data_IF_104203131184
#
_entry.id   IF_104203131184
#
_cell.length_a   1.000
_cell.length_b   1.000
_cell.length_c   1.000
_cell.angle_alpha   90.00
_cell.angle_beta   90.00
_cell.angle_gamma   90.00
#
_symmetry.space_group_name_H-M   'P 1'
#
loop_
_entity.id
_entity.type
_entity.pdbx_description
1 polymer ?
#
# COMPACT_ATOMS: atom_id res chain seq x y z
N UNK A 1 -7.75 54.04 46.84
CA UNK A 1 -7.22 54.09 45.50
C UNK A 1 -7.01 52.72 44.90
N UNK A 2 -7.80 51.88 44.17
CA UNK A 2 -7.15 50.67 43.10
C UNK A 2 -7.17 49.14 43.76
N UNK A 3 -8.01 48.31 44.40
CA UNK A 3 -8.03 47.27 42.71
C UNK A 3 -6.57 46.31 42.73
N UNK A 4 -6.55 44.99 43.51
CA UNK A 4 -7.10 43.99 42.62
C UNK A 4 -7.29 42.45 43.10
N UNK A 5 -8.19 41.77 43.31
CA UNK A 5 -8.31 40.52 42.82
C UNK A 5 -7.73 39.17 43.88
N UNK A 6 -8.76 38.87 44.65
CA UNK A 6 -8.86 37.04 45.02
C UNK A 6 -8.96 35.81 43.69
N UNK A 7 -7.98 35.12 43.71
CA UNK A 7 -8.32 33.68 43.00
C UNK A 7 -7.74 32.64 43.91
N UNK A 8 -9.46 32.05 45.11
CA UNK A 8 -9.10 30.76 45.76
C UNK A 8 -10.03 30.03 45.02
N UNK A 9 -9.43 28.74 44.17
CA UNK A 9 -10.18 27.37 43.79
C UNK A 9 -8.63 26.45 44.31
N UNK A 10 -9.29 25.59 45.61
CA UNK A 10 -10.00 24.31 45.69
C UNK A 10 -10.13 24.06 44.76
N UNK A 11 -9.64 22.21 44.98
CA UNK A 11 -9.60 21.32 44.16
C UNK A 11 -11.02 20.14 43.95
N UNK A 12 -11.46 19.79 42.89
CA UNK A 12 -12.31 18.18 43.09
C UNK A 12 -11.68 17.27 41.95
N UNK A 13 -11.47 16.25 42.61
CA UNK A 13 -11.22 15.21 42.00
C UNK A 13 -11.93 14.52 40.63
N UNK A 14 -11.56 14.01 40.13
CA UNK A 14 -12.47 13.20 39.04
C UNK A 14 -11.72 12.13 38.61
N UNK A 15 -11.64 11.07 38.94
CA UNK A 15 -11.77 9.58 38.32
C UNK A 15 -12.64 8.75 38.33
N UNK A 16 -12.99 7.80 38.06
CA UNK A 16 -13.53 7.25 36.73
C UNK A 16 -14.39 7.18 36.16
N UNK A 17 -14.06 6.70 34.67
CA UNK A 17 -15.20 5.74 34.00
C UNK A 17 -15.03 5.10 32.92
N UNK A 18 -14.77 3.73 33.50
CA UNK A 18 -14.05 2.56 32.24
C UNK A 18 -14.74 2.39 31.05
N UNK A 19 -14.17 2.67 29.72
CA UNK A 19 -15.12 2.02 28.66
C UNK A 19 -14.54 1.01 28.21
N UNK A 20 -13.89 0.30 28.60
CA UNK A 20 -13.19 -1.23 28.14
C UNK A 20 -12.43 -1.32 27.11
N UNK A 21 -11.22 -1.04 26.56
CA UNK A 21 -10.37 -1.33 26.10
C UNK A 21 -10.60 -3.30 25.80
N UNK A 22 -11.67 -3.74 25.34
CA UNK A 22 -11.62 -4.86 24.92
C UNK A 22 -11.36 -5.09 23.76
N UNK A 23 -9.57 -5.62 24.17
CA UNK A 23 -8.41 -6.13 22.86
C UNK A 23 -9.39 -7.59 22.49
N UNK A 24 -10.52 -7.40 21.08
CA UNK A 24 -10.77 -8.93 20.85
C UNK A 24 -10.07 -8.69 19.53
N UNK A 25 -8.97 -9.75 19.73
CA UNK A 25 -8.19 -10.73 19.43
C UNK A 25 -9.32 -11.68 18.32
N UNK A 26 -9.63 -11.18 16.79
CA UNK A 26 -9.86 -12.01 15.44
C UNK A 26 -9.35 -11.91 14.35
N UNK A 27 -9.60 -12.56 13.29
CA UNK A 27 -8.83 -12.79 12.29
C UNK A 27 -8.10 -12.01 11.32
N UNK A 28 -7.30 -11.87 10.59
CA UNK A 28 -6.43 -10.73 9.70
C UNK A 28 -7.29 -11.74 8.40
N UNK A 29 -8.02 -10.28 7.89
CA UNK A 29 -8.64 -9.99 6.46
C UNK A 29 -7.40 -9.94 5.87
N UNK A 30 -7.35 -9.95 4.23
CA UNK A 30 -5.67 -9.87 3.44
C UNK A 30 -6.04 -7.88 3.28
N UNK A 31 -4.95 -8.23 3.35
CA UNK A 31 -4.55 -6.37 3.46
C UNK A 31 -4.63 -6.60 1.60
N UNK A 32 -5.10 -5.58 0.71
CA UNK A 32 -4.86 -4.87 -0.71
C UNK A 32 -3.31 -4.44 -0.35
N UNK A 33 -2.53 -5.16 -0.84
CA UNK A 33 -1.11 -4.81 -1.55
C UNK A 33 -0.50 -3.85 -2.25
N UNK A 34 0.66 -3.19 -2.04
CA UNK A 34 0.67 -2.02 -3.48
C UNK A 34 2.06 -3.08 -3.59
N UNK A 35 2.24 -2.76 -5.02
CA UNK A 35 3.63 -3.28 -5.01
C UNK A 35 4.53 -2.21 -5.76
N UNK A 36 5.74 -2.34 -4.40
CA UNK A 36 6.74 -0.96 -4.48
C UNK A 36 7.79 -1.69 -6.25
N UNK A 37 7.88 -0.87 -6.34
CA UNK A 37 9.23 -1.47 -7.63
C UNK A 37 10.25 -0.45 -7.58
N UNK A 38 11.59 -1.30 -7.57
CA UNK A 38 13.22 -0.95 -7.64
C UNK A 38 13.59 -1.13 -9.43
N UNK A 39 14.78 -0.24 -9.48
CA UNK A 39 15.00 -0.36 -10.57
C UNK A 39 16.56 -0.44 -10.74
N UNK A 40 17.38 -1.34 -11.57
CA UNK A 40 18.73 -1.65 -11.17
C UNK A 40 19.28 -1.44 -13.17
N UNK A 41 19.98 -0.47 -12.93
CA UNK A 41 20.92 -0.88 -14.23
C UNK A 41 21.91 -1.89 -14.08
N UNK A 42 22.01 -2.40 -15.18
CA UNK A 42 22.62 -3.90 -14.90
C UNK A 42 23.59 -3.64 -16.53
N UNK A 43 25.03 -4.06 -16.57
CA UNK A 43 25.91 -3.75 -18.22
C UNK A 43 25.01 -5.23 -19.00
N UNK A 44 24.78 -4.83 -20.13
CA UNK A 44 23.96 -5.80 -21.00
C UNK A 44 25.48 -6.84 -21.54
N UNK A 45 25.55 -8.18 -21.42
CA UNK A 45 26.56 -9.23 -22.14
C UNK A 45 25.89 -9.64 -23.25
N UNK A 46 26.77 -9.54 -23.94
CA UNK A 46 26.93 -10.29 -25.42
C UNK A 46 28.29 -11.43 -25.37
N UNK A 47 28.13 -12.40 -25.41
CA UNK A 47 28.80 -13.41 -25.19
C UNK A 47 28.65 -14.84 -26.40
N UNK A 48 30.19 -15.27 -27.33
CA UNK A 48 30.03 -15.91 -27.82
C UNK A 48 30.85 -17.17 -27.01
N UNK A 49 30.16 -18.56 -27.31
CA UNK A 49 31.24 -19.54 -27.20
C UNK A 49 31.02 -20.92 -28.59
N UNK A 50 32.05 -21.11 -28.12
CA UNK A 50 32.59 -22.07 -29.59
C UNK A 50 32.96 -23.46 -29.16
N UNK A 51 32.96 -24.83 -29.49
CA UNK A 51 32.92 -26.18 -29.51
C UNK A 51 33.54 -26.89 -30.62
N UNK A 52 34.56 -27.55 -30.58
CA UNK A 52 35.26 -28.60 -31.69
C UNK A 52 34.75 -29.65 -31.35
N UNK A 53 34.15 -30.61 -32.44
CA UNK A 53 33.76 -32.16 -32.07
C UNK A 53 33.96 -33.12 -33.15
N UNK A 54 35.09 -33.74 -32.97
CA UNK A 54 35.48 -34.80 -34.03
C UNK A 54 33.77 -35.53 -34.61
N UNK A 55 34.03 -35.76 -35.44
CA UNK A 55 32.59 -36.51 -36.71
C UNK A 55 33.32 -38.01 -36.64
N UNK A 56 32.05 -38.78 -36.55
CA UNK A 56 32.45 -40.38 -36.81
C UNK A 56 32.02 -40.38 -38.19
N UNK A 57 33.40 -40.86 -38.53
CA UNK A 57 33.94 -40.81 -40.65
C UNK A 57 34.81 -39.99 -40.97
N UNK A 58 35.37 -38.92 -40.30
CA UNK A 58 36.75 -38.22 -40.23
C UNK A 58 36.40 -36.70 -40.53
N UNK A 59 37.09 -35.92 -39.42
CA UNK A 59 36.95 -34.50 -39.78
C UNK A 59 36.09 -34.22 -38.71
N UNK A 60 36.33 -32.56 -38.47
CA UNK A 60 35.89 -31.64 -37.49
C UNK A 60 34.69 -30.89 -37.25
N UNK A 61 33.74 -31.07 -36.79
CA UNK A 61 32.57 -30.31 -36.82
C UNK A 61 32.77 -28.97 -36.36
N UNK A 62 32.50 -27.70 -36.09
CA UNK A 62 33.12 -26.24 -35.79
C UNK A 62 31.81 -25.65 -35.18
N UNK A 63 31.42 -25.63 -34.04
CA UNK A 63 30.32 -24.88 -33.41
C UNK A 63 30.37 -23.19 -32.81
N UNK A 64 29.40 -22.68 -32.66
CA UNK A 64 29.10 -21.21 -32.64
C UNK A 64 27.58 -21.28 -31.65
N UNK A 65 27.85 -20.68 -30.69
CA UNK A 65 26.64 -19.70 -30.05
C UNK A 65 27.29 -18.66 -29.70
N UNK A 66 26.01 -18.13 -29.69
CA UNK A 66 26.26 -16.25 -29.11
C UNK A 66 24.16 -16.18 -28.52
N UNK A 67 25.05 -15.95 -27.12
CA UNK A 67 23.62 -15.67 -26.22
C UNK A 67 24.09 -13.82 -25.91
N UNK A 68 22.76 -13.70 -25.57
CA UNK A 68 22.95 -11.81 -24.87
C UNK A 68 22.07 -12.29 -23.51
N UNK A 69 23.14 -11.90 -22.81
CA UNK A 69 22.81 -12.20 -21.08
C UNK A 69 22.21 -10.61 -20.27
N UNK A 70 21.83 -10.82 -19.29
CA UNK A 70 22.10 -9.89 -17.91
C UNK A 70 22.15 -10.34 -16.78
N UNK A 71 23.28 -10.38 -16.39
CA UNK A 71 23.70 -10.74 -14.86
C UNK A 71 22.80 -10.30 -13.47
N UNK A 72 22.15 -10.52 -12.69
CA UNK A 72 21.88 -9.84 -11.80
C UNK A 72 21.90 -10.70 -10.46
N UNK A 73 21.76 -10.07 -8.91
CA UNK A 73 22.03 -10.54 -7.36
C UNK A 73 20.53 -10.42 -7.10
N UNK A 74 20.35 -11.46 -5.93
CA UNK A 74 18.86 -11.47 -5.16
C UNK A 74 18.83 -9.90 -4.74
N UNK A 75 18.25 -9.54 -4.32
CA UNK A 75 17.85 -8.07 -3.43
C UNK A 75 17.05 -8.07 -1.87
N UNK A 76 17.68 -8.61 -1.11
CA UNK A 76 17.00 -8.62 0.15
C UNK A 76 15.44 -8.11 0.21
N UNK A 77 14.42 -9.22 0.30
CA UNK A 77 12.65 -8.39 0.61
C UNK A 77 12.56 -7.91 -0.98
N UNK A 78 13.47 -8.04 -2.10
CA UNK A 78 12.85 -7.66 -3.30
C UNK A 78 12.51 -8.95 -4.18
N UNK A 79 11.77 -9.40 -4.91
CA UNK A 79 11.63 -10.43 -6.08
C UNK A 79 12.02 -9.37 -7.40
N UNK A 80 12.90 -9.95 -8.60
CA UNK A 80 13.29 -9.51 -9.32
C UNK A 80 12.05 -10.17 -10.71
N UNK A 81 11.27 -9.23 -11.44
CA UNK A 81 10.16 -9.47 -12.35
C UNK A 81 10.64 -9.22 -13.97
N UNK A 82 11.22 -8.75 -14.43
CA UNK A 82 11.88 -8.35 -15.53
C UNK A 82 12.58 -7.27 -15.90
N UNK A 83 13.72 -8.00 -16.71
CA UNK A 83 14.57 -7.15 -17.66
C UNK A 83 14.12 -6.23 -18.98
N UNK A 84 15.00 -5.02 -19.16
CA UNK A 84 14.08 -4.24 -20.35
C UNK A 84 15.60 -3.83 -20.67
N UNK A 85 15.74 -4.11 -22.18
CA UNK A 85 16.41 -3.62 -23.19
C UNK A 85 16.17 -3.30 -23.80
N UNK A 86 17.26 -2.16 -24.05
CA UNK A 86 16.88 -1.02 -26.08
C UNK A 86 17.63 -2.25 -27.08
N UNK A 87 16.68 -2.39 -27.77
CA UNK A 87 16.54 -3.09 -29.00
C UNK A 87 16.46 -2.05 -30.31
N UNK A 88 17.31 -1.82 -30.81
CA UNK A 88 17.30 -0.72 -32.22
C UNK A 88 16.47 0.37 -31.60
N UNK A 89 17.05 0.95 -30.83
CA UNK A 89 16.33 2.28 -30.50
C UNK A 89 14.70 1.84 -29.82
N UNK A 90 14.54 0.50 -29.36
CA UNK A 90 13.35 0.07 -29.19
C UNK A 90 13.35 -0.04 -28.07
N UNK A 91 12.84 0.23 -26.45
CA UNK A 91 12.42 -0.90 -25.39
C UNK A 91 11.56 -1.95 -25.58
N UNK A 92 12.43 -3.23 -25.10
CA UNK A 92 11.98 -4.59 -24.93
C UNK A 92 12.04 -5.12 -23.44
N UNK A 93 11.07 -5.64 -22.98
CA UNK A 93 11.29 -6.34 -21.80
C UNK A 93 10.99 -7.81 -22.03
N UNK A 94 11.62 -8.73 -20.92
CA UNK A 94 11.86 -9.58 -21.27
C UNK A 94 11.27 -10.32 -19.39
N UNK A 95 10.38 -11.24 -19.12
CA UNK A 95 10.20 -11.66 -17.73
C UNK A 95 11.46 -12.19 -16.86
N UNK A 96 11.90 -12.22 -15.75
CA UNK A 96 12.55 -12.74 -15.07
C UNK A 96 11.77 -13.87 -14.46
N UNK A 97 11.92 -15.40 -14.89
CA UNK A 97 10.89 -16.38 -14.41
C UNK A 97 11.66 -16.15 -12.82
N UNK A 98 10.34 -17.44 -12.10
CA UNK A 98 10.46 -17.46 -10.67
C UNK A 98 11.11 -18.28 -10.15
N UNK A 99 12.16 -17.59 -9.11
CA UNK A 99 13.55 -18.22 -8.48
C UNK A 99 12.51 -20.41 -8.42
N UNK A 100 13.25 -21.00 -8.72
CA UNK A 100 14.79 -21.07 -8.75
C UNK A 100 15.18 -20.98 -10.18
N UNK A 101 15.97 -19.67 -10.50
CA UNK A 101 16.26 -19.24 -11.76
C UNK A 101 17.08 -20.09 -12.54
N UNK A 102 16.77 -20.46 -13.90
CA UNK A 102 17.45 -20.81 -14.79
C UNK A 102 18.97 -20.04 -15.17
N UNK A 103 20.02 -20.44 -14.32
CA UNK A 103 20.94 -20.06 -14.44
C UNK A 103 22.15 -21.11 -15.49
N UNK A 104 21.62 -22.29 -15.94
CA UNK A 104 22.24 -22.92 -17.06
C UNK A 104 22.04 -22.81 -18.13
N UNK A 105 21.99 -21.58 -18.34
CA UNK A 105 21.89 -21.41 -19.74
C UNK A 105 23.31 -21.88 -20.72
N UNK A 106 22.89 -22.87 -21.68
CA UNK A 106 23.51 -23.64 -22.72
C UNK A 106 22.81 -23.91 -23.98
N UNK A 107 23.51 -24.31 -24.98
CA UNK A 107 23.06 -24.50 -26.45
C UNK A 107 24.12 -25.49 -27.18
N UNK A 108 23.44 -26.66 -27.39
CA UNK A 108 24.57 -27.92 -27.81
C UNK A 108 25.90 -28.38 -27.28
N UNK A 109 25.75 -28.24 -25.97
CA UNK A 109 26.44 -28.08 -24.85
C UNK A 109 27.85 -27.11 -24.76
N UNK A 110 27.13 -25.78 -25.27
CA UNK A 110 28.38 -24.83 -24.95
C UNK A 110 27.60 -24.12 -23.71
N UNK A 111 27.74 -24.09 -22.67
CA UNK A 111 27.54 -23.58 -21.51
C UNK A 111 28.03 -21.86 -21.46
N UNK A 112 27.04 -20.76 -20.75
CA UNK A 112 27.14 -19.85 -20.45
C UNK A 112 26.86 -19.53 -18.86
N UNK A 113 27.93 -19.15 -18.08
CA UNK A 113 27.81 -19.21 -16.70
C UNK A 113 27.50 -17.45 -16.59
N UNK A 114 26.59 -16.97 -15.22
CA UNK A 114 26.45 -16.05 -15.09
C UNK A 114 27.33 -15.02 -14.74
N UNK A 115 27.96 -14.34 -14.58
CA UNK A 115 29.56 -13.39 -14.50
C UNK A 115 28.51 -12.34 -13.97
N UNK A 116 29.65 -11.58 -12.87
CA UNK A 116 29.03 -10.40 -12.31
C UNK A 116 27.76 -10.78 -11.41
N UNK A 117 27.28 -11.52 -11.26
CA UNK A 117 25.95 -11.90 -10.27
C UNK A 117 25.78 -13.43 -10.18
N UNK A 118 25.11 -13.59 -9.14
CA UNK A 118 24.41 -14.69 -9.06
C UNK A 118 23.47 -15.81 -9.89
N UNK A 119 22.71 -14.71 -10.64
CA UNK A 119 21.85 -15.10 -11.48
C UNK A 119 22.05 -14.76 -12.75
N UNK A 120 21.47 -14.87 -14.21
CA UNK A 120 21.23 -14.46 -15.21
C UNK A 120 19.67 -14.72 -15.98
N UNK A 121 19.36 -13.71 -16.61
CA UNK A 121 18.37 -13.83 -18.11
C UNK A 121 19.30 -13.42 -18.92
N UNK A 122 18.48 -14.36 -20.12
CA UNK A 122 19.14 -14.86 -21.52
C UNK A 122 17.86 -13.83 -22.05
N UNK A 123 18.50 -12.89 -22.89
CA UNK A 123 17.45 -11.91 -23.89
C UNK A 123 17.77 -12.31 -25.18
N UNK A 124 16.24 -12.88 -25.78
CA UNK A 124 16.05 -13.51 -26.76
C UNK A 124 16.66 -14.85 -26.82
N UNK A 125 16.62 -15.44 -28.46
CA UNK A 125 16.89 -16.48 -28.88
C UNK A 125 18.73 -16.18 -28.60
N UNK A 126 19.08 -17.54 -28.65
CA UNK A 126 20.43 -17.59 -29.54
C UNK A 126 20.50 -17.75 -30.68
N UNK A 127 21.71 -16.82 -31.34
CA UNK A 127 22.45 -17.42 -32.26
C UNK A 127 23.01 -18.37 -32.25
N UNK A 128 23.17 -19.19 -33.31
CA UNK A 128 24.21 -20.47 -33.33
C UNK A 128 24.35 -20.75 -34.86
N UNK A 129 25.60 -21.55 -35.52
CA UNK A 129 26.00 -21.36 -36.51
C UNK A 129 26.83 -23.00 -36.10
N UNK A 130 27.01 -24.24 -37.26
CA UNK A 130 27.38 -25.09 -37.53
C UNK A 130 28.21 -25.58 -38.51
N UNK A 131 29.61 -26.07 -38.67
CA UNK A 131 30.05 -26.46 -39.76
C UNK A 131 31.34 -27.38 -40.02
N UNK A 132 31.68 -27.58 -40.76
CA UNK A 132 33.10 -28.51 -41.20
C UNK A 132 34.24 -27.35 -41.32
N UNK A 133 34.52 -25.96 -41.35
CA UNK A 133 35.45 -25.28 -41.36
C UNK A 133 35.47 -24.52 -39.97
N UNK A 134 37.30 -24.32 -39.98
CA UNK A 134 37.39 -23.57 -38.61
C UNK A 134 37.06 -22.35 -38.74
N UNK A 135 36.61 -21.44 -40.03
CA UNK A 135 36.23 -20.34 -40.03
C UNK A 135 34.88 -20.09 -39.35
N UNK A 136 34.33 -21.22 -38.98
CA UNK A 136 32.90 -21.15 -38.17
C UNK A 136 33.11 -20.43 -36.58
N UNK A 137 34.49 -20.98 -35.76
CA UNK A 137 35.07 -19.86 -34.79
C UNK A 137 35.62 -18.79 -35.04
N UNK A 138 36.80 -18.80 -35.76
CA UNK A 138 37.55 -17.99 -36.03
C UNK A 138 37.12 -16.55 -36.13
N UNK A 139 36.07 -16.53 -37.60
CA UNK A 139 35.65 -15.44 -38.01
C UNK A 139 33.36 -15.37 -38.40
N UNK A 140 33.13 -16.56 -38.42
CA UNK A 140 31.75 -16.42 -38.74
C UNK A 140 30.88 -15.87 -36.90
N UNK A 141 31.64 -16.77 -35.53
CA UNK A 141 31.32 -16.27 -34.01
C UNK A 141 31.61 -15.06 -33.80
N UNK A 142 32.66 -14.58 -33.92
CA UNK A 142 32.54 -13.32 -33.72
C UNK A 142 32.24 -12.19 -34.15
N UNK A 143 31.89 -12.17 -35.41
CA UNK A 143 31.16 -11.47 -36.48
C UNK A 143 29.55 -11.43 -36.05
N UNK A 144 28.80 -12.96 -35.63
CA UNK A 144 27.67 -12.70 -35.31
C UNK A 144 27.64 -11.96 -34.13
N UNK A 145 28.79 -12.10 -32.76
CA UNK A 145 28.72 -11.97 -31.96
C UNK A 145 28.76 -10.05 -31.70
N UNK A 146 29.45 -9.59 -32.74
CA UNK A 146 29.58 -7.93 -33.00
C UNK A 146 28.15 -7.53 -33.85
N UNK A 147 27.45 -8.40 -34.41
CA UNK A 147 26.00 -7.98 -35.29
C UNK A 147 25.51 -7.88 -34.19
N UNK A 148 25.30 -8.85 -33.02
CA UNK A 148 23.85 -9.08 -32.01
C UNK A 148 24.71 -7.86 -31.37
N UNK A 149 25.53 -7.61 -30.99
CA UNK A 149 25.92 -6.42 -30.26
C UNK A 149 25.32 -5.13 -30.58
N UNK A 150 25.77 -4.69 -32.02
CA UNK A 150 25.18 -3.79 -32.64
C UNK A 150 23.33 -3.60 -32.41
N UNK A 151 22.66 -4.31 -32.48
CA UNK A 151 21.12 -4.19 -32.36
C UNK A 151 20.64 -4.40 -30.81
N UNK A 152 21.42 -4.20 -29.50
CA UNK A 152 21.43 -3.79 -28.56
C UNK A 152 22.10 -2.77 -27.77
N UNK A 153 21.24 -1.91 -26.89
CA UNK A 153 22.21 -1.26 -26.11
C UNK A 153 23.24 -1.62 -24.74
N UNK A 154 24.01 -0.51 -24.87
CA UNK A 154 24.89 -1.12 -23.88
C UNK A 154 24.11 -1.60 -22.57
N UNK A 155 23.46 -1.52 -22.01
CA UNK A 155 22.87 -2.09 -20.39
C UNK A 155 21.71 -2.39 -20.78
N UNK A 156 21.29 -3.20 -19.83
CA UNK A 156 19.87 -3.22 -19.48
C UNK A 156 19.08 -2.83 -18.13
N UNK A 157 17.97 -2.37 -17.82
CA UNK A 157 17.08 -2.06 -16.64
C UNK A 157 16.69 -3.40 -15.96
N UNK A 158 16.75 -3.52 -14.88
CA UNK A 158 15.87 -4.98 -13.92
C UNK A 158 15.14 -3.84 -13.21
N UNK A 159 14.34 -4.54 -13.33
CA UNK A 159 13.05 -4.13 -12.56
C UNK A 159 12.97 -5.40 -11.17
N UNK A 160 12.89 -4.50 -9.81
CA UNK A 160 12.45 -5.42 -9.15
C UNK A 160 10.96 -5.15 -8.30
N UNK A 161 10.45 -6.00 -7.76
CA UNK A 161 9.32 -5.69 -7.29
C UNK A 161 8.94 -6.10 -5.94
N UNK A 162 8.47 -5.47 -4.82
CA UNK A 162 7.96 -6.26 -3.60
C UNK A 162 6.37 -5.57 -3.11
N UNK A 163 5.95 -6.53 -2.75
CA UNK A 163 4.42 -6.55 -1.97
C UNK A 163 4.54 -5.49 -1.00
N UNK A 164 4.38 -4.68 -0.44
CA UNK A 164 4.24 -4.16 0.76
C UNK A 164 2.50 -3.31 1.13
N UNK A 165 2.22 -3.97 1.83
CA UNK A 165 0.81 -3.23 2.71
C UNK A 165 0.32 -1.92 3.29
N UNK A 166 0.31 -1.31 2.16
CA UNK A 166 -0.07 0.43 2.20
C UNK A 166 -1.09 0.43 3.19
N UNK A 167 -0.50 0.23 5.07
CA UNK A 167 -1.10 0.57 6.29
C UNK A 167 -1.79 2.02 6.35
N UNK A 168 -1.10 3.27 5.54
CA UNK A 168 -1.33 4.22 5.42
C UNK A 168 -2.54 5.01 5.00
N UNK A 169 -3.17 4.46 3.93
CA UNK A 169 -3.92 5.23 2.88
C UNK A 169 -5.56 4.68 3.91
N UNK A 170 -5.35 2.82 4.26
CA UNK A 170 -6.52 2.84 5.27
C UNK A 170 -6.36 3.60 6.36
N UNK A 171 -4.87 3.63 6.97
CA UNK A 171 -5.51 4.42 8.47
C UNK A 171 -6.07 5.83 8.10
N UNK A 172 -5.42 6.34 7.38
CA UNK A 172 -6.03 7.56 7.06
C UNK A 172 -7.53 7.40 6.65
N UNK A 173 -8.26 6.63 5.82
CA UNK A 173 -9.68 7.30 5.36
C UNK A 173 -9.93 5.98 6.89
N UNK A 174 -10.30 5.13 7.61
CA UNK A 174 -10.59 5.36 8.58
C UNK A 174 -10.07 6.25 9.64
N UNK A 175 -9.66 7.08 9.94
CA UNK A 175 -8.89 8.02 10.70
C UNK A 175 -10.26 9.42 10.89
N UNK A 176 -10.42 9.68 9.17
CA UNK A 176 -10.98 10.72 8.81
C UNK A 176 -12.69 10.51 9.13
N UNK A 177 -13.06 8.40 9.13
CA UNK A 177 -14.24 8.34 9.43
C UNK A 177 -14.68 8.72 10.89
N UNK A 178 -13.30 8.04 11.75
CA UNK A 178 -13.73 8.36 13.29
C UNK A 178 -13.66 9.96 13.41
N UNK A 179 -12.90 10.69 13.17
CA UNK A 179 -13.26 12.23 13.40
C UNK A 179 -14.52 12.50 12.57
N UNK A 180 -15.42 12.50 11.77
CA UNK A 180 -16.39 12.40 11.34
C UNK A 180 -17.67 12.22 12.72
N UNK A 181 -17.48 11.34 12.89
CA UNK A 181 -18.13 10.21 13.89
C UNK A 181 -18.19 10.96 15.33
N UNK A 182 -17.09 11.31 15.70
CA UNK A 182 -16.99 12.35 16.94
C UNK A 182 -17.04 13.81 16.59
N UNK A 183 -17.13 14.39 15.67
CA UNK A 183 -18.06 15.91 15.27
C UNK A 183 -19.69 15.71 15.24
N UNK A 184 -19.97 14.78 14.25
CA UNK A 184 -21.69 14.25 15.00
C UNK A 184 -21.91 14.02 16.31
N UNK A 185 -21.43 13.79 16.99
CA UNK A 185 -21.44 13.21 18.52
C UNK A 185 -21.54 14.43 18.85
N UNK A 186 -20.48 15.51 19.10
CA UNK A 186 -20.33 16.88 19.46
C UNK A 186 -21.62 17.48 19.09
N UNK A 187 -21.97 17.50 17.79
CA UNK A 187 -22.97 18.52 17.10
C UNK A 187 -24.25 17.93 18.19
N UNK A 188 -24.46 16.94 18.30
CA UNK A 188 -25.48 16.38 18.67
C UNK A 188 -25.76 16.56 20.22
N UNK A 189 -24.73 16.42 20.92
CA UNK A 189 -24.61 16.91 22.50
C UNK A 189 -24.60 18.65 22.81
N UNK A 190 -24.26 18.98 21.85
CA UNK A 190 -24.74 20.84 21.90
C UNK A 190 -26.17 21.26 22.00
N UNK A 191 -27.22 20.69 21.07
CA UNK A 191 -28.48 20.31 20.87
C UNK A 191 -28.99 19.98 22.10
N UNK A 192 -28.61 18.66 22.43
CA UNK A 192 -29.25 18.11 23.67
C UNK A 192 -29.33 19.68 24.87
N UNK A 193 -27.85 19.88 24.94
CA UNK A 193 -27.41 20.77 25.98
C UNK A 193 -28.42 22.11 25.69
N UNK A 194 -28.81 22.46 24.70
CA UNK A 194 -29.07 24.05 24.49
C UNK A 194 -31.11 23.58 24.56
N UNK A 195 -31.66 22.21 24.47
CA UNK A 195 -33.25 22.02 24.66
C UNK A 195 -33.16 21.79 25.83
N UNK A 196 -32.09 20.63 26.80
CA UNK A 196 -32.12 20.78 28.38
C UNK A 196 -32.56 22.54 28.52
N UNK A 197 -31.29 23.49 28.51
CA UNK A 197 -31.45 24.91 28.94
C UNK A 197 -33.03 25.42 28.87
N UNK A 198 -33.57 25.31 28.02
CA UNK A 198 -34.86 26.00 27.28
C UNK A 198 -36.07 25.10 27.86
N UNK A 199 -35.98 24.08 28.08
CA UNK A 199 -37.00 23.16 29.16
C UNK A 199 -36.99 23.83 30.07
N UNK A 200 -35.69 23.52 31.01
CA UNK A 200 -35.37 24.70 32.34
C UNK A 200 -35.58 25.72 32.38
N UNK A 201 -35.47 26.86 31.03
CA UNK A 201 -36.22 28.17 31.33
C UNK A 201 -38.08 28.03 31.03
N UNK A 202 -38.15 27.46 30.25
CA UNK A 202 -39.93 27.19 29.99
C UNK A 202 -40.52 26.85 31.68
N UNK A 203 -39.89 25.71 32.39
CA UNK A 203 -40.47 25.19 33.73
C UNK A 203 -40.35 26.40 34.96
N UNK A 204 -39.28 27.67 34.48
CA UNK A 204 -39.33 28.46 35.48
C UNK A 204 -40.42 29.65 35.08
N UNK A 205 -40.68 29.55 34.02
CA UNK A 205 -41.63 30.79 32.84
C UNK A 205 -42.98 30.21 33.40
N UNK A 206 -43.30 28.72 33.07
CA UNK A 206 -44.64 28.07 33.73
C UNK A 206 -44.71 28.41 34.89
N UNK A 207 -44.13 28.32 36.21
CA UNK A 207 -44.10 28.34 37.99
C UNK A 207 -44.00 30.24 38.04
N UNK A 208 -44.28 31.22 37.12
CA UNK A 208 -43.93 32.42 37.33
C UNK A 208 -45.60 32.70 36.75
N UNK A 209 -46.07 31.72 35.80
CA UNK A 209 -47.17 32.43 34.88
C UNK A 209 -48.51 31.66 36.48
N UNK A 210 -47.92 31.08 36.32
CA UNK A 210 -49.20 30.08 37.50
C UNK A 210 -49.37 30.72 38.54
N UNK A 211 -48.03 31.40 39.31
CA UNK A 211 -48.22 32.42 40.47
C UNK A 211 -48.70 33.60 40.22
N UNK A 212 -49.31 33.84 38.81
CA UNK A 212 -49.07 34.96 38.38
C UNK A 212 -50.76 34.74 38.06
N UNK A 213 -51.33 33.95 38.07
CA UNK A 213 -52.99 33.66 37.75
C UNK A 213 -53.10 33.06 36.45
N UNK A 214 -52.08 33.74 35.99
CA UNK A 214 -52.41 33.65 34.43
C UNK A 214 -52.41 32.12 33.69
N UNK A 215 -53.22 31.97 33.98
CA UNK A 215 -53.49 29.90 33.56
C UNK A 215 -53.50 30.01 31.70
N UNK A 216 -53.52 31.29 30.71
CA UNK A 216 -54.35 30.85 29.42
C UNK A 216 -52.29 30.67 29.33
N UNK A 217 -51.93 31.22 29.59
CA UNK A 217 -50.24 31.63 29.73
C UNK A 217 -49.33 30.11 29.78
N UNK A 218 -49.83 30.11 31.22
CA UNK A 218 -49.31 28.30 31.93
C UNK A 218 -49.71 27.40 30.69
N UNK A 219 -50.79 27.27 30.16
CA UNK A 219 -50.98 25.82 28.68
C UNK A 219 -49.92 25.97 28.05
N UNK A 220 -50.24 27.45 27.69
CA UNK A 220 -49.32 27.50 25.83
C UNK A 220 -48.01 27.33 26.49
N UNK A 221 -47.12 27.97 27.49
CA UNK A 221 -46.03 27.42 27.85
C UNK A 221 -45.86 25.83 28.20
N UNK A 222 -46.67 25.29 28.66
CA UNK A 222 -46.44 24.08 28.99
C UNK A 222 -46.35 23.45 27.39
N UNK A 223 -47.57 23.20 26.97
CA UNK A 223 -47.50 22.42 25.21
C UNK A 223 -46.02 23.01 24.54
N UNK A 224 -45.32 24.19 24.67
CA UNK A 224 -43.78 24.69 24.52
C UNK A 224 -43.04 23.49 24.50
N UNK A 225 -43.04 23.36 25.93
CA UNK A 225 -42.06 22.32 27.14
C UNK A 225 -42.23 21.09 26.47
N UNK A 226 -43.65 20.73 26.42
CA UNK A 226 -43.91 19.34 25.92
C UNK A 226 -43.27 18.72 24.53
N UNK A 227 -43.76 19.79 23.43
CA UNK A 227 -42.93 19.40 22.05
C UNK A 227 -41.43 19.75 22.18
N UNK A 228 -40.80 20.63 23.14
CA UNK A 228 -39.57 20.40 23.42
C UNK A 228 -39.09 19.52 24.08
N UNK A 229 -39.64 18.36 24.94
CA UNK A 229 -39.57 17.10 25.51
C UNK A 229 -39.38 16.14 24.38
N UNK A 230 -40.14 15.88 23.69
CA UNK A 230 -40.42 15.38 22.72
C UNK A 230 -39.21 15.50 21.14
N UNK A 231 -39.01 16.64 21.59
CA UNK A 231 -37.61 16.64 20.51
C UNK A 231 -36.35 16.31 20.96
N UNK A 232 -36.25 16.45 22.58
CA UNK A 232 -35.35 15.91 23.58
C UNK A 232 -35.18 14.68 23.02
N UNK A 233 -36.23 13.81 23.67
CA UNK A 233 -36.08 12.84 23.56
C UNK A 233 -35.48 11.64 22.13
N UNK A 234 -36.28 11.99 20.89
CA UNK A 234 -35.64 12.11 19.89
C UNK A 234 -34.09 12.65 19.43
N UNK A 235 -33.62 13.74 20.10
CA UNK A 235 -32.09 13.94 20.01
C UNK A 235 -31.07 12.64 21.38
N UNK A 236 -31.58 12.48 22.39
CA UNK A 236 -31.00 11.77 23.00
C UNK A 236 -30.95 10.21 22.32
N UNK A 237 -31.76 9.48 21.37
CA UNK A 237 -31.70 8.73 20.82
C UNK A 237 -30.83 8.59 19.80
N UNK A 238 -30.82 9.67 18.78
CA UNK A 238 -29.49 10.10 18.30
C UNK A 238 -28.60 10.21 18.65
N UNK A 239 -28.22 10.86 19.73
CA UNK A 239 -27.01 10.89 20.22
C UNK A 239 -26.36 9.56 20.95
N UNK A 240 -27.31 8.72 21.51
CA UNK A 240 -27.44 7.09 21.49
C UNK A 240 -26.31 6.31 20.41
N UNK A 241 -27.11 6.77 19.24
CA UNK A 241 -26.83 5.65 17.88
C UNK A 241 -25.46 6.50 17.25
N UNK A 242 -25.37 8.09 17.58
CA UNK A 242 -24.29 8.51 16.96
C UNK A 242 -23.36 7.87 18.11
N UNK A 243 -22.77 8.10 19.48
CA UNK A 243 -21.95 6.89 20.18
C UNK A 243 -21.55 5.62 19.85
N UNK A 244 -22.81 4.87 19.19
CA UNK A 244 -22.61 3.67 18.67
C UNK A 244 -21.86 3.97 17.33
N UNK A 245 -22.17 4.45 16.54
CA UNK A 245 -21.68 4.82 15.27
C UNK A 245 -20.14 5.48 15.87
N UNK A 246 -19.88 6.12 16.70
CA UNK A 246 -18.53 6.59 17.15
C UNK A 246 -17.79 5.10 17.40
N UNK A 247 -18.01 4.45 18.21
CA UNK A 247 -17.56 3.33 18.68
C UNK A 247 -16.86 2.54 17.86
N UNK A 248 -18.33 2.45 16.69
CA UNK A 248 -17.66 1.16 15.46
C UNK A 248 -16.34 1.91 14.62
N UNK A 249 -16.76 3.25 14.56
CA UNK A 249 -15.71 3.69 14.20
C UNK A 249 -13.98 3.86 14.23
N UNK A 250 -14.29 3.86 15.68
CA UNK A 250 -12.73 3.75 16.54
C UNK A 250 -12.40 2.19 16.60
N UNK A 251 -12.90 1.17 16.66
CA UNK A 251 -12.71 0.69 16.35
C UNK A 251 -11.90 -0.14 15.32
N UNK A 252 -12.58 0.03 13.91
CA UNK A 252 -12.44 0.09 12.85
C UNK A 252 -11.09 0.92 12.21
N UNK A 253 -10.99 2.44 12.94
CA UNK A 253 -9.00 2.79 12.36
C UNK A 253 -8.37 2.05 12.92
N UNK A 254 -8.63 1.88 14.25
CA UNK A 254 -7.60 1.16 15.50
C UNK A 254 -7.12 -0.55 14.73
N UNK A 255 -8.45 -0.89 13.67
CA UNK A 255 -8.02 -2.13 12.94
C UNK A 255 -7.19 -1.82 11.37
N UNK A 256 -7.28 -0.76 11.40
CA UNK A 256 -7.11 -0.02 9.83
C UNK A 256 -5.58 0.44 10.16
N UNK A 257 -5.17 1.13 11.30
CA UNK A 257 -3.87 1.36 11.75
C UNK A 257 -2.90 0.60 12.15
N UNK A 258 -3.35 -0.75 12.59
CA UNK A 258 -2.84 -1.72 13.15
C UNK A 258 -2.07 -3.05 12.05
N UNK A 259 -3.22 -3.13 10.71
CA UNK A 259 -2.62 -3.63 9.38
C UNK A 259 -2.16 -2.85 8.11
#
# INVERSE_FOLDING_TARGET
MKTTWTKRLVAIAAIPFAASLLVVLAPAGPAAATTEVKEVTAPLRVEYKTKETPIDGGGTSYYCAVGTFVSFNDIAGWTPDKVTVDFVGTPRSEPIGAAPYDDGASLNGLAFPPVGGSHQTQIGDFSYGQGGSPSVVTEICPQMAATSKGFFGSTATITYTREVVDVSRKCAKAQAKFEKAVAKVRTIQRKVGALNKQIKQLNKDIRAAEQAGNTGKARSLTKQRDSKKNTLSNKKDQLRDAKKDRAQAGSAAAKACRN
#
